data_IF_087433900776
#
_entry.id   IF_087433900776
#
_cell.length_a   1.000
_cell.length_b   1.000
_cell.length_c   1.000
_cell.angle_alpha   90.00
_cell.angle_beta   90.00
_cell.angle_gamma   90.00
#
_symmetry.space_group_name_H-M   'P 1'
#
loop_
_entity.id
_entity.type
_entity.pdbx_description
1 polymer ?
#
# COMPACT_ATOMS: atom_id res chain seq x y z
N UNK A 1 -10.59 3.51 34.19
CA UNK A 1 -9.80 4.38 32.90
C UNK A 1 -9.89 3.88 31.79
N UNK A 2 -10.82 4.24 30.74
CA UNK A 2 -10.72 3.72 29.02
C UNK A 2 -9.76 3.95 28.41
N UNK A 3 -9.23 3.10 28.01
CA UNK A 3 -7.87 3.52 26.97
C UNK A 3 -8.01 3.63 25.84
N UNK A 4 -7.91 5.03 25.35
CA UNK A 4 -8.30 5.80 23.90
C UNK A 4 -7.54 4.97 22.62
N UNK A 5 -7.51 4.73 21.98
CA UNK A 5 -6.74 3.94 20.90
C UNK A 5 -6.68 4.82 19.66
N UNK A 6 -5.28 5.64 19.54
CA UNK A 6 -5.55 6.47 18.23
C UNK A 6 -5.18 5.33 17.08
N UNK A 7 -6.21 5.53 15.97
CA UNK A 7 -5.48 4.94 14.58
C UNK A 7 -5.59 6.44 13.56
N UNK A 8 -3.99 5.82 13.00
CA UNK A 8 -3.61 6.91 11.90
C UNK A 8 -4.55 6.68 10.14
N UNK A 9 -5.62 7.02 10.61
CA UNK A 9 -6.57 6.73 9.43
C UNK A 9 -6.30 7.73 8.58
N UNK A 10 -5.94 7.59 7.12
CA UNK A 10 -5.97 9.38 6.43
C UNK A 10 -6.91 9.73 6.08
N UNK A 11 -6.79 11.23 6.76
CA UNK A 11 -8.01 11.27 7.37
C UNK A 11 -9.33 11.21 6.30
N UNK A 12 -10.28 11.31 6.84
CA UNK A 12 -11.27 11.85 6.64
C UNK A 12 -11.45 13.58 6.10
N UNK A 13 -11.61 14.11 5.42
CA UNK A 13 -11.79 15.68 5.40
C UNK A 13 -12.84 16.23 6.36
N UNK A 14 -12.92 16.58 6.68
CA UNK A 14 -14.02 17.31 8.09
C UNK A 14 -15.16 17.72 6.67
N UNK A 15 -14.92 17.91 5.60
CA UNK A 15 -15.76 18.37 5.02
C UNK A 15 -15.20 18.19 3.61
N UNK A 16 -15.43 16.52 3.23
CA UNK A 16 -15.50 16.09 1.62
C UNK A 16 -16.46 16.52 0.62
N UNK A 17 -15.80 16.67 -0.62
CA UNK A 17 -16.74 16.61 -1.23
C UNK A 17 -17.59 15.74 -1.65
N UNK A 18 -18.70 15.73 -2.01
CA UNK A 18 -19.59 14.23 -1.41
C UNK A 18 -19.04 13.76 -2.88
N UNK A 19 -18.63 12.38 -2.48
CA UNK A 19 -18.26 11.32 -3.87
C UNK A 19 -16.79 11.27 -4.16
N UNK A 20 -15.86 11.96 -3.57
CA UNK A 20 -14.56 11.90 -3.78
C UNK A 20 -13.77 11.11 -2.00
N UNK A 21 -12.84 10.51 -2.81
CA UNK A 21 -12.10 9.97 -2.00
C UNK A 21 -10.51 10.24 -1.61
N UNK A 22 -9.83 10.22 -0.20
CA UNK A 22 -9.08 10.90 0.18
C UNK A 22 -7.76 11.24 -1.00
N UNK A 23 -7.76 9.58 -1.57
CA UNK A 23 -6.88 9.31 -2.84
C UNK A 23 -6.95 10.54 -3.49
N UNK A 24 -7.89 10.38 -4.26
CA UNK A 24 -8.37 11.35 -4.75
C UNK A 24 -8.35 12.43 -5.46
N UNK A 25 -8.63 13.67 -3.54
CA UNK A 25 -8.16 14.72 -3.31
C UNK A 25 -6.99 14.61 -3.34
N UNK A 26 -6.31 14.23 -2.85
CA UNK A 26 -4.65 14.05 -3.00
C UNK A 26 -4.33 13.82 -4.24
N UNK A 27 -4.31 13.24 -4.95
CA UNK A 27 -4.33 13.10 -6.71
C UNK A 27 -4.60 14.46 -7.45
N UNK A 28 -5.62 14.56 -7.09
CA UNK A 28 -6.00 16.44 -7.67
C UNK A 28 -5.00 16.98 -7.37
N UNK A 29 -4.66 17.60 -5.73
CA UNK A 29 -3.50 18.68 -5.31
C UNK A 29 -2.06 17.89 -5.87
N UNK A 30 -2.23 16.80 -6.50
CA UNK A 30 -0.68 16.59 -7.04
C UNK A 30 -0.40 17.48 -8.29
N UNK A 31 -1.95 17.03 -8.97
CA UNK A 31 -1.86 17.15 -10.64
C UNK A 31 -2.04 18.61 -10.65
N UNK A 32 -2.67 19.52 -9.83
CA UNK A 32 -2.60 20.90 -9.19
C UNK A 32 -1.36 21.24 -9.17
N UNK A 33 -0.63 21.01 -8.50
CA UNK A 33 0.72 21.56 -8.02
C UNK A 33 2.04 21.42 -9.57
N UNK A 34 1.80 19.95 -10.02
CA UNK A 34 2.39 19.87 -11.32
C UNK A 34 2.18 20.45 -12.34
N UNK A 35 1.11 21.24 -12.90
CA UNK A 35 0.83 22.28 -13.81
C UNK A 35 1.10 23.42 -13.10
N UNK A 36 0.59 23.92 -11.96
CA UNK A 36 1.01 25.47 -11.62
C UNK A 36 2.55 25.36 -11.30
N UNK A 37 3.55 24.28 -11.12
CA UNK A 37 4.69 24.46 -10.38
C UNK A 37 6.11 23.71 -11.54
N UNK A 38 5.53 22.36 -12.39
CA UNK A 38 6.12 21.55 -12.78
C UNK A 38 6.96 20.44 -11.52
N UNK A 39 6.31 20.49 -10.37
CA UNK A 39 7.19 19.92 -9.66
C UNK A 39 6.16 19.27 -8.73
N UNK A 40 6.18 18.01 -7.99
CA UNK A 40 5.72 17.72 -6.69
C UNK A 40 5.24 18.40 -5.78
N UNK A 41 3.83 18.61 -5.14
CA UNK A 41 4.00 19.74 -3.55
C UNK A 41 5.33 19.30 -3.20
N UNK A 42 5.50 20.27 -2.42
CA UNK A 42 6.54 19.90 -1.54
C UNK A 42 6.32 19.49 0.13
N UNK A 43 6.27 18.64 0.38
CA UNK A 43 6.03 18.53 1.90
C UNK A 43 5.46 19.17 2.88
N UNK A 44 4.56 19.13 3.30
CA UNK A 44 3.95 19.71 4.38
C UNK A 44 4.71 20.41 5.63
N UNK A 45 4.98 21.64 5.71
CA UNK A 45 5.88 21.98 6.83
C UNK A 45 5.10 21.91 8.23
N UNK A 46 6.33 21.35 9.40
CA UNK A 46 5.70 20.44 10.39
C UNK A 46 5.15 21.63 11.24
N UNK A 47 5.92 23.02 11.06
CA UNK A 47 5.97 24.41 11.86
C UNK A 47 5.57 25.11 10.97
N UNK A 48 4.07 26.25 11.58
CA UNK A 48 3.33 26.26 13.22
C UNK A 48 3.05 24.78 13.03
N UNK A 49 2.67 24.72 14.44
CA UNK A 49 1.91 23.36 14.78
C UNK A 49 0.76 23.71 14.81
N UNK A 50 0.22 25.18 14.91
CA UNK A 50 -1.09 25.87 15.68
C UNK A 50 -2.03 25.88 14.43
N UNK A 51 -3.22 25.37 14.18
CA UNK A 51 -3.64 25.71 13.04
C UNK A 51 -4.84 27.40 12.96
N UNK A 52 -4.35 27.94 13.31
CA UNK A 52 -4.95 29.36 13.02
C UNK A 52 -3.65 29.96 12.78
N UNK A 53 -2.08 29.71 12.87
CA UNK A 53 -0.60 30.00 12.79
C UNK A 53 -0.54 29.62 11.34
N UNK A 54 -0.75 28.07 11.10
CA UNK A 54 -1.09 27.70 9.51
C UNK A 54 -1.82 28.27 8.61
N UNK A 55 -3.25 28.41 9.09
CA UNK A 55 -4.42 28.93 8.50
C UNK A 55 -3.95 30.22 8.04
N UNK A 56 -3.27 31.17 8.76
CA UNK A 56 -2.47 32.45 8.16
C UNK A 56 -1.50 32.97 7.26
N UNK A 57 -0.69 31.40 6.79
CA UNK A 57 0.25 30.90 6.07
C UNK A 57 0.04 30.48 5.01
N UNK A 58 -1.63 30.53 4.32
CA UNK A 58 -2.30 29.79 4.09
C UNK A 58 -1.61 27.97 3.79
N UNK A 59 -1.60 27.34 4.76
CA UNK A 59 -0.78 26.12 5.14
C UNK A 59 -1.78 25.39 4.97
N UNK A 60 -2.26 23.69 4.66
CA UNK A 60 -3.08 22.89 5.23
C UNK A 60 -2.76 22.88 6.75
N UNK A 61 -4.04 21.79 6.95
CA UNK A 61 -3.77 21.40 8.76
C UNK A 61 -3.35 20.30 8.63
N UNK A 62 -2.46 20.44 10.02
CA UNK A 62 -1.34 19.26 10.07
C UNK A 62 -2.57 17.86 10.57
N UNK A 63 -1.90 16.43 10.50
CA UNK A 63 -2.25 15.49 10.24
C UNK A 63 -2.99 15.32 11.76
N UNK A 64 -3.45 15.34 11.82
CA UNK A 64 -4.25 15.07 14.05
C UNK A 64 -4.77 13.37 13.53
N UNK A 65 -4.38 12.66 14.60
CA UNK A 65 -5.15 11.30 14.79
C UNK A 65 -6.63 11.71 15.13
N UNK A 66 -7.36 11.46 14.77
CA UNK A 66 -8.40 11.68 14.88
C UNK A 66 -9.00 10.40 16.36
N UNK A 67 -8.93 10.97 17.66
CA UNK A 67 -9.52 9.98 18.85
C UNK A 67 -11.34 9.30 18.57
N UNK A 68 -10.77 8.07 17.55
CA UNK A 68 -12.01 7.31 17.12
C UNK A 68 -12.94 7.19 18.58
N UNK A 69 -13.84 7.23 19.14
CA UNK A 69 -14.69 6.48 20.03
C UNK A 69 -14.43 4.90 19.99
N UNK A 70 -14.50 4.65 21.44
CA UNK A 70 -14.22 3.06 21.57
C UNK A 70 -16.07 2.63 20.89
N UNK A 71 -16.53 3.43 20.02
CA UNK A 71 -18.27 2.81 19.30
C UNK A 71 -17.61 1.78 18.67
N UNK A 72 -18.34 0.70 19.59
CA UNK A 72 -18.56 -1.03 19.17
C UNK A 72 -19.11 -0.24 18.08
N UNK A 73 -19.17 -0.84 16.52
CA UNK A 73 -19.47 -0.69 15.33
C UNK A 73 -21.23 -1.46 15.51
N UNK A 74 -21.82 -0.80 15.73
CA UNK A 74 -23.47 -1.96 15.95
C UNK A 74 -24.05 -1.58 14.37
N UNK A 75 -24.11 -2.72 13.32
CA UNK A 75 -25.01 -2.94 12.48
C UNK A 75 -25.54 -4.03 12.85
N UNK A 76 -26.54 -4.49 12.17
CA UNK A 76 -28.16 -5.27 11.95
C UNK A 76 -28.15 -5.14 14.28
N UNK A 77 -27.51 -4.26 14.73
CA UNK A 77 -28.16 -5.02 16.64
C UNK A 77 -26.82 -5.27 16.99
N UNK A 78 -25.76 -5.81 16.09
CA UNK A 78 -24.79 -7.16 17.10
C UNK A 78 -23.85 -5.80 16.94
N UNK A 79 -23.16 -5.26 18.24
CA UNK A 79 -22.20 -4.64 18.78
C UNK A 79 -21.07 -5.92 18.73
N UNK A 80 -20.15 -5.35 17.87
CA UNK A 80 -18.75 -5.91 17.64
C UNK A 80 -17.94 -5.57 18.36
N UNK A 81 -17.50 -5.96 18.92
CA UNK A 81 -16.22 -5.64 19.66
C UNK A 81 -14.83 -6.17 19.14
N UNK A 82 -13.52 -5.92 19.90
CA UNK A 82 -12.36 -6.37 19.18
C UNK A 82 -12.18 -7.80 19.45
N UNK A 83 -12.64 -7.71 20.86
CA UNK A 83 -12.84 -9.24 21.37
C UNK A 83 -13.45 -10.38 20.84
N UNK A 84 -14.06 -10.45 19.90
CA UNK A 84 -14.95 -10.98 18.83
C UNK A 84 -14.24 -11.20 17.28
N UNK A 85 -13.22 -10.79 17.46
CA UNK A 85 -12.29 -11.13 16.06
C UNK A 85 -11.50 -12.46 16.13
N UNK A 86 -11.42 -12.83 15.26
CA UNK A 86 -10.41 -14.02 14.93
C UNK A 86 -9.34 -13.83 15.65
N UNK A 87 -8.39 -14.82 15.99
CA UNK A 87 -6.76 -14.75 15.87
C UNK A 87 -6.42 -14.34 15.20
N UNK A 88 -6.62 -14.77 14.19
CA UNK A 88 -5.79 -14.87 12.48
C UNK A 88 -7.28 -13.95 11.86
N UNK A 89 -6.89 -12.78 10.87
CA UNK A 89 -7.68 -12.42 10.25
C UNK A 89 -7.72 -13.29 8.82
N UNK A 90 -8.37 -14.11 8.15
CA UNK A 90 -8.28 -15.05 7.11
C UNK A 90 -8.76 -13.49 6.19
N UNK A 91 -8.51 -13.37 4.68
CA UNK A 91 -8.96 -12.90 3.71
C UNK A 91 -9.53 -13.61 2.62
N UNK A 92 -10.74 -13.81 2.58
CA UNK A 92 -11.20 -14.49 1.73
C UNK A 92 -12.33 -13.06 0.53
N UNK A 93 -12.00 -13.67 -0.32
CA UNK A 93 -12.68 -12.59 -1.20
C UNK A 93 -14.24 -12.69 -1.46
N UNK A 94 -14.28 -11.43 -0.96
CA UNK A 94 -16.33 -11.00 -0.72
C UNK A 94 -17.31 -11.11 -2.06
N UNK A 95 -18.36 -12.02 -2.17
CA UNK A 95 -19.10 -11.77 -3.25
C UNK A 95 -20.53 -11.24 -2.90
N UNK A 96 -20.63 -10.27 -3.72
CA UNK A 96 -21.92 -9.08 -3.70
C UNK A 96 -22.53 -9.20 -4.52
N UNK A 97 -23.79 -9.24 -5.15
CA UNK A 97 -24.45 -8.23 -6.00
C UNK A 97 -23.77 -8.80 -7.56
N UNK A 98 -22.77 -10.19 -7.13
CA UNK A 98 -22.80 -10.58 -8.76
C UNK A 98 -20.89 -9.67 -8.78
N UNK A 99 -20.59 -8.90 -8.23
CA UNK A 99 -19.42 -8.40 -7.98
C UNK A 99 -18.48 -9.00 -6.63
N UNK A 100 -17.42 -8.85 -7.05
CA UNK A 100 -15.64 -9.40 -5.98
C UNK A 100 -15.06 -8.64 -5.20
N UNK A 101 -15.39 -8.17 -4.28
CA UNK A 101 -14.69 -6.95 -3.52
C UNK A 101 -13.26 -8.53 -3.06
N UNK A 102 -12.18 -7.18 -3.50
CA UNK A 102 -10.79 -7.87 -2.86
C UNK A 102 -10.29 -7.01 -1.75
N UNK A 103 -10.97 -7.29 -0.91
CA UNK A 103 -11.46 -6.17 0.79
C UNK A 103 -11.52 -6.83 2.12
N UNK A 104 -10.17 -6.78 2.72
CA UNK A 104 -10.96 -7.79 4.19
C UNK A 104 -12.22 -6.99 4.73
N UNK A 105 -11.72 -5.33 4.90
CA UNK A 105 -12.85 -4.77 5.26
C UNK A 105 -14.35 -5.02 4.40
N UNK A 106 -14.43 -5.33 3.46
CA UNK A 106 -15.77 -5.52 2.62
C UNK A 106 -16.62 -6.98 3.29
N UNK A 107 -15.85 -7.60 4.07
CA UNK A 107 -16.11 -8.96 4.66
C UNK A 107 -17.43 -8.87 5.97
N UNK A 108 -18.18 -8.90 5.98
CA UNK A 108 -19.05 -8.65 6.85
C UNK A 108 -18.81 -9.03 7.70
N UNK A 109 -17.76 -9.90 8.95
CA UNK A 109 -17.39 -10.01 9.77
C UNK A 109 -15.94 -8.60 9.82
N UNK A 110 -15.16 -7.89 9.51
CA UNK A 110 -14.47 -6.81 9.65
C UNK A 110 -14.70 -5.55 8.46
N UNK A 111 -16.11 -5.64 8.68
CA UNK A 111 -16.64 -4.32 7.58
C UNK A 111 -17.22 -3.18 9.02
N UNK A 112 -16.91 -3.61 10.12
CA UNK A 112 -16.72 -2.27 11.36
C UNK A 112 -15.23 -1.98 11.91
N UNK A 113 -14.35 -2.50 11.11
CA UNK A 113 -12.77 -2.08 11.54
C UNK A 113 -12.00 -1.96 10.10
N UNK A 114 -11.34 -0.23 9.90
CA UNK A 114 -10.36 -0.40 9.02
C UNK A 114 -9.44 -0.99 8.76
N UNK A 115 -9.06 -1.44 8.10
CA UNK A 115 -7.67 -2.17 7.73
C UNK A 115 -6.34 -2.02 8.46
N UNK A 116 -6.01 -0.83 9.29
CA UNK A 116 -5.04 -0.50 10.28
C UNK A 116 -5.49 -1.05 11.58
N UNK A 117 -6.99 -0.53 12.02
CA UNK A 117 -7.59 -1.25 13.23
C UNK A 117 -7.18 -2.80 13.35
N UNK A 118 -7.54 -4.23 11.96
CA UNK A 118 -7.39 -5.40 12.20
C UNK A 118 -5.80 -5.72 12.06
N UNK A 119 -5.04 -4.64 11.53
CA UNK A 119 -3.87 -5.05 11.35
C UNK A 119 -3.31 -4.67 12.98
N UNK A 120 -3.36 -3.73 13.90
CA UNK A 120 -3.17 -3.52 15.00
C UNK A 120 -3.45 -4.60 16.03
N UNK A 121 -4.91 -5.19 15.97
CA UNK A 121 -5.14 -6.45 16.71
C UNK A 121 -4.53 -7.20 16.52
N UNK A 122 -4.24 -7.43 15.19
CA UNK A 122 -3.53 -9.17 14.71
C UNK A 122 -1.80 -8.96 15.38
N UNK A 123 -1.28 -7.54 15.12
CA UNK A 123 0.25 -7.37 15.42
C UNK A 123 0.13 -7.39 17.29
N UNK A 124 -0.96 -6.99 17.62
CA UNK A 124 -1.21 -7.22 19.70
C UNK A 124 -1.34 -8.29 19.82
N UNK A 125 -1.83 -9.23 19.38
CA UNK A 125 -1.94 -10.83 18.98
C UNK A 125 -0.69 -11.31 18.91
N UNK A 126 0.55 -10.72 18.49
CA UNK A 126 1.86 -11.40 17.97
C UNK A 126 1.76 -11.80 17.03
N UNK A 127 0.65 -11.72 15.54
CA UNK A 127 0.29 -11.79 14.48
C UNK A 127 1.06 -10.96 13.49
N UNK A 128 2.25 -11.25 13.25
CA UNK A 128 3.41 -10.07 12.85
C UNK A 128 3.02 -10.54 11.25
N UNK A 129 3.49 -11.59 11.25
CA UNK A 129 3.61 -12.59 10.18
C UNK A 129 2.31 -13.35 9.28
N UNK A 130 2.50 -13.28 7.76
CA UNK A 130 1.52 -14.61 7.59
C UNK A 130 1.86 -16.06 7.79
N UNK A 131 0.42 -16.56 8.29
CA UNK A 131 0.83 -18.01 8.46
C UNK A 131 1.37 -19.08 7.80
N UNK A 132 2.47 -19.48 7.99
CA UNK A 132 3.38 -20.72 6.81
C UNK A 132 2.46 -21.44 5.96
N UNK A 133 2.09 -21.44 4.93
CA UNK A 133 0.85 -22.14 4.15
C UNK A 133 1.07 -23.57 4.42
N UNK A 134 0.27 -24.15 5.51
CA UNK A 134 0.29 -25.62 5.62
C UNK A 134 0.32 -26.43 4.31
N UNK A 135 1.14 -27.21 3.49
CA UNK A 135 1.10 -28.07 2.44
C UNK A 135 -0.01 -28.62 2.04
N UNK A 136 -1.36 -28.29 3.09
CA UNK A 136 -2.52 -29.15 1.97
C UNK A 136 -3.21 -28.46 2.39
N UNK A 137 -3.45 -27.05 2.11
CA UNK A 137 -4.17 -25.88 1.47
C UNK A 137 -4.31 -26.81 -0.55
N UNK A 138 -5.81 -27.26 -0.52
CA UNK A 138 -6.05 -27.10 -2.03
C UNK A 138 -5.40 -25.99 -3.11
N UNK A 139 -4.87 -27.29 -4.25
CA UNK A 139 -4.60 -26.43 -5.31
C UNK A 139 -5.75 -26.34 -6.26
N UNK A 140 -6.73 -25.29 -5.48
CA UNK A 140 -7.64 -24.13 -6.29
C UNK A 140 -7.10 -23.73 -7.41
N UNK A 141 -7.09 -23.25 -8.34
CA UNK A 141 -6.50 -22.61 -9.85
C UNK A 141 -6.75 -20.55 -9.12
N UNK A 142 -5.31 -20.56 -8.50
CA UNK A 142 -5.01 -19.41 -8.04
C UNK A 142 -5.32 -18.48 -9.02
N UNK A 143 -6.82 -17.44 -9.05
CA UNK A 143 -6.70 -16.26 -10.17
C UNK A 143 -5.71 -15.57 -10.11
N UNK A 144 -4.80 -15.20 -11.74
CA UNK A 144 -3.90 -14.75 -11.28
C UNK A 144 -3.84 -13.47 -10.90
N UNK A 145 -3.87 -13.21 -9.40
CA UNK A 145 -3.66 -11.81 -9.34
C UNK A 145 -2.34 -11.48 -9.13
N UNK A 146 -1.35 -10.44 -9.73
CA UNK A 146 -0.48 -9.87 -9.67
C UNK A 146 0.59 -10.36 -8.51
N UNK A 147 0.35 -10.36 -7.24
CA UNK A 147 0.94 -11.18 -6.20
C UNK A 147 1.45 -12.36 -6.45
N UNK A 148 1.91 -12.68 -7.27
CA UNK A 148 3.34 -13.74 -7.48
C UNK A 148 4.11 -14.07 -6.16
N UNK A 149 4.51 -14.64 -5.30
CA UNK A 149 6.09 -14.37 -4.56
C UNK A 149 6.56 -15.36 -5.42
N UNK A 150 6.81 -15.32 -6.33
CA UNK A 150 7.65 -16.07 -7.12
C UNK A 150 8.86 -14.99 -7.35
N UNK A 151 10.56 -15.12 -7.48
CA UNK A 151 11.59 -14.30 -8.14
C UNK A 151 10.92 -14.13 -9.23
N UNK A 152 10.31 -14.82 -10.27
CA UNK A 152 10.20 -14.58 -11.52
C UNK A 152 9.61 -13.45 -11.81
N UNK A 153 8.39 -12.81 -10.98
CA UNK A 153 7.89 -11.54 -10.79
C UNK A 153 7.80 -10.38 -10.02
N UNK A 154 9.34 -11.13 -9.59
CA UNK A 154 9.73 -9.81 -8.53
C UNK A 154 10.27 -8.75 -9.50
N UNK A 155 10.42 -7.58 -9.42
CA UNK A 155 10.73 -6.07 -9.95
C UNK A 155 12.27 -5.83 -9.66
N UNK A 156 12.67 -6.06 -8.75
CA UNK A 156 14.51 -6.34 -8.07
C UNK A 156 14.35 -6.73 -6.94
N UNK A 157 15.41 -7.85 -7.11
CA UNK A 157 16.20 -9.15 -6.36
C UNK A 157 17.54 -8.52 -5.71
N UNK A 158 17.06 -8.13 -3.98
CA UNK A 158 18.56 -7.92 -3.13
C UNK A 158 18.71 -9.50 -2.80
N UNK A 159 20.27 -9.77 -2.84
CA UNK A 159 20.53 -10.84 -1.74
C UNK A 159 21.74 -10.16 -0.79
N UNK A 160 21.25 -10.09 0.18
CA UNK A 160 22.10 -9.53 1.75
C UNK A 160 22.59 -11.03 2.26
N UNK A 161 24.12 -11.12 2.21
CA UNK A 161 24.68 -12.52 2.83
C UNK A 161 24.70 -12.08 3.69
N UNK A 162 24.73 -13.28 4.91
CA UNK A 162 24.19 -14.57 4.51
C UNK A 162 22.66 -14.27 5.04
N UNK A 163 21.64 -14.13 4.31
CA UNK A 163 19.92 -14.48 4.11
C UNK A 163 19.58 -14.33 2.89
N UNK A 164 17.90 -15.30 2.88
CA UNK A 164 17.53 -15.33 1.99
C UNK A 164 16.95 -13.80 1.04
N UNK A 165 17.04 -14.02 -0.39
CA UNK A 165 16.82 -13.07 -1.52
C UNK A 165 15.62 -12.18 -0.88
N UNK A 166 15.71 -11.06 -0.70
CA UNK A 166 14.31 -9.94 -0.59
C UNK A 166 14.04 -9.82 -1.65
N UNK A 167 12.89 -10.20 -2.21
CA UNK A 167 11.97 -9.61 -3.50
C UNK A 167 11.52 -8.33 -3.44
N UNK A 168 11.90 -7.39 -4.10
CA UNK A 168 10.71 -6.33 -4.11
C UNK A 168 9.81 -6.25 -5.38
N UNK A 169 8.40 -6.11 -4.92
CA UNK A 169 7.20 -6.30 -5.60
C UNK A 169 6.77 -4.77 -6.19
N UNK A 170 7.57 -4.02 -5.81
CA UNK A 170 7.46 -2.39 -6.50
C UNK A 170 7.60 -2.02 -7.44
N UNK A 171 7.08 -1.44 -8.83
CA UNK A 171 7.72 -1.13 -9.61
C UNK A 171 8.50 -0.02 -9.47
N UNK A 172 8.21 1.10 -8.28
CA UNK A 172 9.45 1.85 -8.15
C UNK A 172 11.04 1.12 -7.69
N UNK A 173 10.57 -0.27 -7.29
CA UNK A 173 11.91 -0.46 -7.24
C UNK A 173 12.32 -1.43 -8.12
N UNK A 174 11.96 -0.75 -9.45
CA UNK A 174 13.09 -1.30 -10.89
C UNK A 174 14.16 -0.01 -10.73
N UNK A 175 15.08 -0.80 -11.06
CA UNK A 175 16.19 0.76 -11.76
C UNK A 175 15.68 1.60 -13.07
N UNK A 176 14.96 1.32 -13.94
CA UNK A 176 14.03 2.22 -14.53
C UNK A 176 13.28 3.32 -14.01
N UNK A 177 12.31 2.89 -13.16
CA UNK A 177 11.65 3.62 -12.37
C UNK A 177 12.11 3.87 -10.83
N UNK A 178 13.21 4.13 -10.56
CA UNK A 178 13.72 3.97 -9.11
C UNK A 178 13.75 5.52 -8.56
N UNK A 179 13.54 6.58 -9.95
CA UNK A 179 13.51 8.25 -9.29
C UNK A 179 12.11 8.59 -9.56
N UNK A 180 10.92 7.64 -9.96
CA UNK A 180 9.47 8.05 -10.23
C UNK A 180 8.94 7.50 -9.21
N UNK A 181 7.78 8.55 -8.83
CA UNK A 181 6.67 8.07 -7.26
C UNK A 181 5.52 7.21 -8.56
N UNK A 182 4.56 6.56 -7.77
CA UNK A 182 3.95 5.35 -8.55
C UNK A 182 2.63 6.71 -9.02
N UNK A 183 2.62 7.64 -8.71
CA UNK A 183 1.53 8.32 -9.26
C UNK A 183 2.35 9.10 -10.47
N UNK A 184 3.39 9.38 -10.61
CA UNK A 184 3.65 9.62 -11.41
C UNK A 184 3.96 9.08 -12.79
N UNK A 185 4.05 7.55 -12.41
CA UNK A 185 3.84 6.64 -13.47
C UNK A 185 2.52 6.32 -13.75
N UNK A 186 1.65 6.73 -12.75
CA UNK A 186 -0.06 6.43 -12.82
C UNK A 186 -0.72 7.44 -14.28
N UNK A 187 0.01 8.74 -13.98
CA UNK A 187 -0.22 9.74 -14.48
C UNK A 187 0.19 9.72 -15.75
N UNK A 188 1.66 9.04 -16.05
CA UNK A 188 1.98 8.89 -17.61
C UNK A 188 1.50 7.57 -17.96
N UNK A 189 0.64 6.73 -17.15
CA UNK A 189 -0.41 5.97 -18.00
C UNK A 189 -1.71 6.52 -18.53
N UNK A 190 -2.20 7.20 -18.13
CA UNK A 190 -3.64 8.04 -17.89
C UNK A 190 -3.23 9.06 -19.06
N UNK A 191 -2.27 9.57 -19.18
CA UNK A 191 -1.98 10.61 -20.31
C UNK A 191 -1.33 9.85 -21.32
N UNK A 192 -0.75 9.10 -21.53
CA UNK A 192 0.07 8.43 -22.95
C UNK A 192 -1.46 7.88 -23.99
N UNK A 193 -1.06 8.49 -24.85
CA UNK A 193 -2.02 8.49 -26.15
C UNK A 193 -2.44 7.16 -26.36
N UNK A 194 -3.86 6.88 -25.94
CA UNK A 194 -4.59 5.20 -26.36
C UNK A 194 -4.34 4.74 -27.28
N UNK A 195 -3.50 5.33 -28.59
CA UNK A 195 -3.09 5.29 -29.87
C UNK A 195 -1.44 4.23 -30.15
N UNK A 196 -0.95 3.32 -28.97
CA UNK A 196 -0.66 2.52 -29.83
C UNK A 196 -0.81 0.99 -29.28
N UNK A 197 -0.90 0.03 -29.68
CA UNK A 197 -0.65 -1.28 -28.97
C UNK A 197 0.95 -1.05 -28.41
N UNK A 198 0.96 -1.05 -27.08
CA UNK A 198 2.38 -1.17 -26.22
C UNK A 198 3.65 -1.80 -27.59
N UNK A 199 4.44 -1.05 -28.13
CA UNK A 199 5.14 -1.56 -29.30
C UNK A 199 5.94 -0.50 -29.59
N UNK A 200 7.02 -0.25 -28.09
CA UNK A 200 7.84 0.28 -28.24
C UNK A 200 8.33 0.24 -26.35
N UNK A 201 9.03 -0.90 -26.52
CA UNK A 201 10.49 -1.29 -25.59
C UNK A 201 9.72 -1.23 -23.87
N UNK A 202 8.89 -1.23 -23.70
CA UNK A 202 8.94 -1.87 -21.95
C UNK A 202 9.24 -3.00 -22.56
N UNK A 203 10.25 -3.82 -22.55
CA UNK A 203 10.64 -4.97 -23.07
C UNK A 203 9.58 -5.97 -22.48
N UNK A 204 8.76 -6.67 -23.35
CA UNK A 204 7.77 -7.78 -23.49
C UNK A 204 8.46 -8.90 -22.08
N UNK A 205 7.69 -8.92 -21.27
CA UNK A 205 7.84 -10.18 -20.17
C UNK A 205 7.76 -11.13 -21.10
N UNK A 206 9.08 -11.71 -22.09
CA UNK A 206 9.06 -13.05 -22.59
C UNK A 206 8.93 -13.63 -21.60
N UNK A 207 7.41 -14.38 -21.56
CA UNK A 207 6.69 -15.30 -20.48
C UNK A 207 7.25 -16.90 -20.61
N UNK A 208 9.00 -16.43 -21.14
CA UNK A 208 9.51 -17.81 -20.81
C UNK A 208 11.43 -17.89 -21.15
N UNK A 209 11.88 -16.60 -20.47
CA UNK A 209 13.46 -17.02 -20.23
C UNK A 209 13.33 -16.54 -19.01
N UNK A 210 14.77 -17.38 -17.88
CA UNK A 210 14.85 -17.19 -16.72
C UNK A 210 15.45 -15.32 -17.25
N UNK A 211 15.48 -14.76 -16.17
CA UNK A 211 15.59 -13.38 -16.03
C UNK A 211 16.56 -13.54 -14.47
N UNK A 212 18.05 -13.54 -15.04
CA UNK A 212 18.88 -13.67 -13.78
C UNK A 212 20.18 -13.40 -14.50
N UNK A 213 20.00 -11.87 -15.02
CA UNK A 213 21.25 -11.26 -14.58
C UNK A 213 21.83 -10.99 -13.36
N UNK A 214 22.55 -11.62 -12.65
CA UNK A 214 22.63 -11.22 -11.49
C UNK A 214 24.23 -10.70 -11.70
N UNK A 215 23.70 -9.26 -10.92
CA UNK A 215 25.14 -8.29 -11.14
C UNK A 215 25.67 -8.76 -9.88
N UNK A 216 26.71 -9.57 -10.23
CA UNK A 216 28.28 -9.98 -9.19
C UNK A 216 28.35 -8.66 -8.90
N UNK A 217 28.21 -8.37 -7.86
CA UNK A 217 29.27 -7.06 -6.87
C UNK A 217 30.97 -7.99 -7.07
N UNK A 218 31.84 -6.83 -7.98
CA UNK A 218 33.01 -7.57 -8.11
C UNK A 218 33.85 -7.66 -6.48
N UNK A 219 34.44 -8.51 -6.41
CA UNK A 219 34.94 -9.48 -4.98
C UNK A 219 35.95 -8.41 -4.97
N UNK A 220 36.03 -7.70 -3.63
CA UNK A 220 37.52 -7.09 -3.10
C UNK A 220 38.62 -7.94 -3.15
N UNK A 221 39.44 -7.60 -4.36
CA UNK A 221 40.64 -8.24 -4.19
C UNK A 221 41.34 -8.02 -2.93
N UNK A 222 41.71 -8.89 -2.22
CA UNK A 222 42.99 -9.63 -1.24
C UNK A 222 43.52 -8.33 -1.33
N UNK A 223 43.90 -8.15 -0.27
CA UNK A 223 45.14 -7.23 0.00
C UNK A 223 46.44 -8.18 0.12
N UNK A 224 47.36 -7.70 -0.61
CA UNK A 224 48.66 -8.09 -1.15
C UNK A 224 49.30 -7.40 0.01
N UNK A 225 49.17 -8.06 1.55
CA UNK A 225 50.83 -7.70 2.25
C UNK A 225 51.91 -7.59 1.56
N UNK A 226 52.62 -6.69 1.28
CA UNK A 226 54.56 -7.02 1.23
C UNK A 226 54.76 -6.65 2.87
#
# INVERSE_FOLDING_TARGET
MSDVVYFMSVGVSLAPAPGSSFEEIRTQDYLNAYIATGRPPVPCPPTPEDLAARAALGLPPLFTPLAAPNTEGVTNGVSRTPADLPQIHAFDPFKSMGESYQCISAQPLYSHFSHEELRHHAYRSGNKTAPTPTSNASTAPTFPFYANDSPSTAYMTSTVTPGSPELFMSITASPPHDKQSFEELRVEYLTAPKQQPLGTKISEPLFGRPRGDAFSVPQPSPLRLF
#
